data_IF_131715275790
#
_entry.id   IF_131715275790
#
_cell.length_a   1.000
_cell.length_b   1.000
_cell.length_c   1.000
_cell.angle_alpha   90.00
_cell.angle_beta   90.00
_cell.angle_gamma   90.00
#
_symmetry.space_group_name_H-M   'P 1'
#
loop_
_entity.id
_entity.type
_entity.pdbx_description
1 polymer ?
#
# COMPACT_ATOMS: atom_id res chain seq x y z
N UNK A 1 6.93 18.04 6.04
CA UNK A 1 7.88 17.57 6.14
C UNK A 1 6.41 16.45 6.80
N UNK A 2 5.85 15.60 5.77
CA UNK A 2 4.62 15.12 6.37
C UNK A 2 5.73 13.49 6.88
N UNK A 3 5.57 13.69 8.19
CA UNK A 3 5.93 12.50 8.62
C UNK A 3 4.72 11.49 8.48
N UNK A 4 5.57 10.34 8.17
CA UNK A 4 4.38 8.94 7.96
C UNK A 4 3.88 8.91 9.67
N UNK A 5 2.40 8.59 9.55
CA UNK A 5 2.01 8.52 11.26
C UNK A 5 1.62 6.82 11.58
N UNK A 6 3.12 6.69 11.77
CA UNK A 6 3.18 5.31 12.41
C UNK A 6 2.44 4.90 13.14
N UNK A 7 1.31 5.13 13.74
CA UNK A 7 0.40 4.96 14.58
C UNK A 7 -0.42 3.79 13.85
N UNK A 8 -0.75 4.20 12.57
CA UNK A 8 -1.90 3.84 11.40
C UNK A 8 -1.10 2.39 10.89
N UNK A 9 0.03 2.09 11.02
CA UNK A 9 0.65 0.95 10.91
C UNK A 9 0.83 -0.37 11.80
N UNK A 10 1.53 -1.65 11.30
CA UNK A 10 1.41 -2.91 12.31
C UNK A 10 2.64 -2.61 12.50
N UNK A 11 3.19 -2.78 14.05
CA UNK A 11 4.44 -2.45 14.53
C UNK A 11 5.43 -3.30 13.73
N UNK A 12 4.80 -4.55 13.58
CA UNK A 12 5.61 -5.21 12.57
C UNK A 12 4.91 -5.59 11.63
N UNK A 13 5.70 -6.04 10.25
CA UNK A 13 5.35 -6.46 9.06
C UNK A 13 4.36 -7.62 9.40
N UNK A 14 3.30 -7.97 8.70
CA UNK A 14 2.51 -8.70 8.91
C UNK A 14 2.35 -9.85 7.62
N UNK A 15 2.80 -10.91 7.66
CA UNK A 15 3.58 -11.83 6.22
C UNK A 15 1.65 -12.61 5.98
N UNK A 16 0.99 -12.31 4.42
CA UNK A 16 -0.22 -12.79 4.21
C UNK A 16 0.72 -14.37 4.47
N UNK A 17 -0.39 -15.58 4.80
CA UNK A 17 -0.18 -16.81 4.39
C UNK A 17 -0.78 -17.42 3.08
N UNK A 18 -0.13 -18.50 3.00
CA UNK A 18 -0.33 -19.11 1.21
C UNK A 18 -1.74 -18.97 0.89
N UNK A 19 -2.82 -19.45 1.75
CA UNK A 19 -4.23 -19.00 1.93
C UNK A 19 -4.89 -17.91 1.64
N UNK A 20 -4.22 -16.97 2.34
CA UNK A 20 -4.57 -15.82 1.93
C UNK A 20 -4.25 -15.32 1.10
N UNK A 21 -3.33 -15.30 0.44
CA UNK A 21 -2.46 -14.86 -0.85
C UNK A 21 -3.27 -15.50 -2.17
N UNK A 22 -3.31 -17.20 -2.31
CA UNK A 22 -4.02 -17.39 -3.08
C UNK A 22 -5.89 -16.98 -3.36
N UNK A 23 -6.56 -15.96 -2.10
CA UNK A 23 -7.85 -15.70 -2.21
C UNK A 23 -7.65 -13.90 -2.85
N UNK A 24 -6.65 -13.65 -3.01
CA UNK A 24 -6.39 -12.57 -3.57
C UNK A 24 -5.77 -12.40 -5.06
N UNK A 25 -5.31 -13.47 -5.55
CA UNK A 25 -4.75 -14.14 -6.79
C UNK A 25 -5.63 -13.84 -8.01
N UNK A 26 -6.75 -13.83 -7.93
CA UNK A 26 -7.89 -13.49 -8.90
C UNK A 26 -8.13 -12.05 -8.93
N UNK A 27 -7.34 -10.57 -8.05
CA UNK A 27 -7.36 -9.53 -8.14
C UNK A 27 -6.42 -8.95 -8.58
N UNK A 28 -4.90 -9.57 -8.56
CA UNK A 28 -3.87 -9.16 -9.14
C UNK A 28 -3.90 -8.02 -10.37
N UNK A 29 -4.74 -8.81 -11.96
CA UNK A 29 -4.37 -7.98 -12.77
C UNK A 29 -5.35 -6.98 -12.92
N UNK A 30 -6.21 -6.96 -11.95
CA UNK A 30 -7.30 -5.95 -11.71
C UNK A 30 -6.20 -4.57 -11.11
N UNK A 31 -6.04 -4.53 -10.33
CA UNK A 31 -4.82 -3.33 -9.51
C UNK A 31 -4.72 -2.25 -10.42
N UNK A 32 -5.09 -1.29 -10.08
CA UNK A 32 -4.82 -0.28 -11.21
C UNK A 32 -4.13 0.52 -10.63
N UNK A 33 -3.17 1.27 -11.28
CA UNK A 33 -2.20 2.26 -11.24
C UNK A 33 -1.93 3.48 -11.54
N UNK A 34 -1.88 4.52 -11.37
CA UNK A 34 -2.13 5.71 -11.49
C UNK A 34 -1.15 6.66 -12.08
N UNK A 35 -1.19 7.40 -12.68
CA UNK A 35 0.27 7.86 -13.69
C UNK A 35 0.94 8.88 -12.22
N UNK A 36 2.08 8.76 -12.54
CA UNK A 36 3.10 9.75 -11.67
C UNK A 36 2.99 11.11 -11.60
N UNK A 37 3.29 11.85 -10.79
CA UNK A 37 3.38 13.23 -10.03
C UNK A 37 4.43 13.45 -9.01
N UNK A 38 4.96 14.49 -9.79
CA UNK A 38 6.12 14.76 -8.62
C UNK A 38 5.59 16.47 -7.62
N UNK A 39 6.26 16.68 -6.82
CA UNK A 39 6.82 18.33 -6.59
C UNK A 39 7.89 18.26 -6.56
N UNK A 40 8.64 19.22 -5.92
CA UNK A 40 10.25 19.11 -5.84
C UNK A 40 10.93 18.06 -4.62
N UNK A 41 10.66 17.65 -4.05
CA UNK A 41 10.90 16.78 -2.92
C UNK A 41 10.58 14.98 -3.32
N UNK A 42 9.60 14.47 -3.47
CA UNK A 42 8.52 13.65 -3.90
C UNK A 42 8.12 13.29 -5.27
N UNK A 43 8.15 11.83 -5.77
CA UNK A 43 6.98 11.86 -6.44
C UNK A 43 6.35 10.84 -6.02
N UNK A 44 5.16 10.97 -6.54
CA UNK A 44 3.66 10.32 -6.02
C UNK A 44 2.83 9.12 -7.12
N UNK A 45 1.94 9.17 -6.11
CA UNK A 45 1.29 7.60 -7.08
C UNK A 45 0.04 7.17 -6.16
N UNK A 46 -1.23 7.18 -6.56
CA UNK A 46 -2.01 6.33 -6.22
C UNK A 46 -2.03 4.58 -6.69
N UNK A 47 -2.42 3.72 -5.83
CA UNK A 47 -2.88 2.65 -6.71
C UNK A 47 -4.64 2.19 -6.16
N UNK A 48 -5.40 1.74 -6.75
CA UNK A 48 -6.75 1.35 -6.63
C UNK A 48 -6.62 -0.37 -6.75
N UNK A 49 -6.83 -0.42 -5.33
CA UNK A 49 -7.34 -1.94 -5.52
C UNK A 49 -8.78 -1.99 -5.95
N UNK A 50 -9.32 -3.34 -6.26
CA UNK A 50 -10.47 -3.59 -6.34
C UNK A 50 -11.17 -3.88 -5.32
N UNK A 51 -12.46 -3.19 -5.77
CA UNK A 51 -13.46 -2.89 -4.00
C UNK A 51 -14.05 -4.65 -3.68
N UNK A 52 -13.74 -5.62 -4.55
CA UNK A 52 -14.10 -7.14 -4.06
C UNK A 52 -12.71 -7.58 -3.49
N UNK A 53 -11.94 -7.34 -3.30
CA UNK A 53 -10.37 -7.38 -2.85
C UNK A 53 -10.79 -6.37 -1.72
N UNK A 54 -11.00 -5.81 -1.39
CA UNK A 54 -11.17 -5.32 -0.15
C UNK A 54 -11.42 -6.49 0.85
N UNK A 55 -12.59 -6.31 0.78
CA UNK A 55 -13.65 -7.97 1.61
C UNK A 55 -12.53 -9.04 1.42
N UNK A 56 -11.61 -9.52 1.06
CA UNK A 56 -10.82 -10.70 0.95
C UNK A 56 -9.48 -10.23 1.77
N UNK A 57 -9.10 -9.36 2.27
CA UNK A 57 -7.64 -8.86 2.41
C UNK A 57 -7.93 -9.02 4.16
N UNK A 58 -6.78 -9.62 5.23
CA UNK A 58 -7.27 -9.94 6.14
C UNK A 58 -7.77 -9.12 7.43
N UNK A 59 -8.26 -9.44 8.52
CA UNK A 59 -8.73 -8.11 9.31
C UNK A 59 -7.91 -7.22 9.77
N UNK A 60 -6.81 -7.97 10.12
CA UNK A 60 -5.02 -7.33 10.50
C UNK A 60 -4.80 -6.33 9.95
N UNK A 61 -5.11 -6.22 8.52
CA UNK A 61 -4.68 -5.00 7.56
C UNK A 61 -5.26 -3.78 7.44
N UNK A 62 -6.96 -3.75 8.50
CA UNK A 62 -7.93 -2.81 8.71
C UNK A 62 -7.78 -2.05 9.89
N UNK A 63 -8.13 -0.72 9.51
CA UNK A 63 -7.83 0.00 11.23
C UNK A 63 -9.09 -0.34 11.39
N UNK A 64 -9.52 -0.74 12.50
CA UNK A 64 -11.33 -1.09 12.49
C UNK A 64 -11.79 -0.03 13.16
N UNK A 65 -11.48 1.23 13.89
CA UNK A 65 -11.80 2.23 14.28
C UNK A 65 -12.39 3.36 13.36
N UNK A 66 -11.01 3.05 11.51
CA UNK A 66 -11.61 4.37 10.70
C UNK A 66 -12.37 3.81 9.29
N UNK A 67 -12.48 2.31 9.54
CA UNK A 67 -12.72 1.92 8.50
C UNK A 67 -11.85 1.50 7.29
N UNK A 68 -10.96 1.60 7.58
CA UNK A 68 -10.21 1.49 6.24
C UNK A 68 -9.16 0.95 6.43
N UNK A 69 -7.84 0.49 5.05
CA UNK A 69 -6.68 -0.23 5.50
C UNK A 69 -5.79 0.63 6.60
N UNK A 70 -4.91 -0.09 6.76
CA UNK A 70 -3.53 0.45 7.67
C UNK A 70 -2.83 0.75 6.70
N UNK A 71 -1.84 1.70 7.40
CA UNK A 71 -0.56 2.03 6.60
C UNK A 71 0.33 0.64 6.42
N UNK A 72 0.73 0.29 5.34
CA UNK A 72 1.31 -0.81 5.15
C UNK A 72 3.03 -0.79 5.08
N UNK A 73 3.61 -1.91 5.26
CA UNK A 73 5.04 -2.00 4.72
C UNK A 73 4.92 -2.35 3.89
N UNK A 74 6.42 -2.52 2.84
CA UNK A 74 6.60 -3.02 1.87
C UNK A 74 6.36 -4.11 1.71
N UNK A 75 6.80 -5.07 2.87
CA UNK A 75 6.64 -6.95 2.18
C UNK A 75 5.01 -6.72 2.42
N UNK A 76 4.29 -6.10 3.22
CA UNK A 76 2.84 -6.32 2.95
C UNK A 76 2.15 -5.93 2.23
N UNK A 77 2.23 -4.32 1.30
CA UNK A 77 1.51 -3.94 0.43
C UNK A 77 1.97 -4.81 -0.76
N UNK A 78 3.49 -4.84 -1.10
CA UNK A 78 3.77 -6.28 -2.06
C UNK A 78 3.18 -7.78 -1.75
N UNK A 79 2.77 -8.26 -0.97
CA UNK A 79 2.05 -9.33 -0.31
C UNK A 79 0.88 -9.12 -0.91
N UNK A 80 0.69 -8.41 -0.96
CA UNK A 80 -1.32 -8.07 -1.43
C UNK A 80 -1.35 -7.95 -2.67
N UNK A 81 -0.16 -8.14 -3.61
CA UNK A 81 0.33 -8.47 -5.46
C UNK A 81 0.42 -6.77 -5.67
N UNK A 82 0.29 -5.85 -4.95
CA UNK A 82 0.91 -4.51 -5.55
C UNK A 82 2.29 -4.54 -6.06
N UNK A 83 2.39 -4.36 -7.25
CA UNK A 83 3.95 -4.61 -7.89
C UNK A 83 4.31 -2.98 -8.61
N UNK A 84 5.52 -2.14 -7.67
CA UNK A 84 6.10 -1.33 -8.22
C UNK A 84 7.51 -1.44 -7.91
N UNK A 85 8.36 -0.06 -8.74
CA UNK A 85 9.57 -0.19 -8.67
C UNK A 85 9.88 -0.26 -7.00
N UNK A 86 11.56 -0.05 -7.00
CA UNK A 86 12.05 0.22 -5.55
C UNK A 86 11.53 1.60 -4.56
N UNK A 87 11.64 1.92 -3.37
CA UNK A 87 11.35 3.15 -3.06
C UNK A 87 10.22 3.58 -2.76
N UNK A 88 9.00 3.06 -2.86
CA UNK A 88 7.72 3.80 -2.44
C UNK A 88 7.11 3.00 -1.33
N UNK A 89 6.89 4.33 -0.47
CA UNK A 89 5.98 4.50 0.59
C UNK A 89 4.83 4.42 1.04
N UNK A 90 3.92 3.47 1.15
CA UNK A 90 2.07 3.69 1.55
C UNK A 90 2.53 4.94 2.82
N UNK A 91 2.39 5.86 2.54
CA UNK A 91 2.41 7.40 3.34
C UNK A 91 0.79 7.80 3.73
N UNK A 92 0.17 7.34 3.22
CA UNK A 92 -1.13 8.04 4.08
C UNK A 92 -2.52 7.33 3.29
N UNK A 93 -3.56 7.14 4.16
CA UNK A 93 -5.05 6.27 4.24
C UNK A 93 -5.85 7.52 3.69
N UNK A 94 -6.84 7.33 2.48
CA UNK A 94 -7.81 8.20 1.89
C UNK A 94 -8.87 7.42 2.52
N UNK A 95 -9.40 8.36 3.35
CA UNK A 95 -10.69 7.90 4.16
C UNK A 95 -11.87 7.72 3.75
N UNK A 96 -12.36 8.67 2.00
CA UNK A 96 -13.62 8.51 1.88
C UNK A 96 -13.39 7.14 0.66
N UNK A 97 -12.30 6.99 0.18
CA UNK A 97 -12.10 6.07 -0.59
C UNK A 97 -10.66 4.74 -0.33
N UNK A 98 -11.39 4.17 0.84
CA UNK A 98 -10.12 2.77 1.20
C UNK A 98 -9.65 2.05 0.16
N UNK A 99 -10.46 1.79 -1.17
CA UNK A 99 -9.67 1.04 -1.82
C UNK A 99 -7.92 1.45 -2.45
N UNK A 100 -8.01 2.90 -2.17
CA UNK A 100 -6.96 4.27 -3.06
C UNK A 100 -6.10 4.09 -1.97
N UNK A 101 -4.95 3.32 -2.55
CA UNK A 101 -3.69 3.85 -1.21
C UNK A 101 -2.52 4.67 -1.73
N UNK A 102 -2.08 5.24 -1.32
CA UNK A 102 -1.46 6.87 -1.93
C UNK A 102 0.29 6.32 -1.54
N UNK A 103 0.93 6.12 -2.32
CA UNK A 103 2.31 6.11 -2.52
C UNK A 103 3.37 7.72 -2.78
N UNK A 104 4.25 7.55 -2.11
CA UNK A 104 4.90 8.55 -2.11
C UNK A 104 6.75 7.97 -2.12
N UNK A 105 7.57 8.32 -3.14
CA UNK A 105 9.51 7.90 -3.14
C UNK A 105 9.91 9.47 -3.49
N UNK A 106 11.02 9.49 -2.81
CA UNK A 106 11.98 10.35 -2.66
C UNK A 106 12.65 10.92 -4.10
N UNK A 107 12.88 11.90 -5.19
CA UNK A 107 13.04 11.80 -6.23
C UNK A 107 14.47 11.70 -6.63
N UNK A 108 14.89 11.54 -5.59
CA UNK A 108 16.47 11.20 -5.84
C UNK A 108 16.64 9.92 -5.19
N UNK A 109 15.85 8.87 -4.93
CA UNK A 109 16.11 7.52 -4.24
C UNK A 109 16.93 7.27 -4.90
N UNK A 110 18.02 6.58 -4.27
CA UNK A 110 18.94 5.23 -4.80
C UNK A 110 18.73 4.18 -4.24
N UNK A 111 18.58 2.66 -4.90
CA UNK A 111 18.58 1.67 -4.43
C UNK A 111 20.03 1.27 -3.64
N UNK A 112 19.30 0.48 -2.29
CA UNK A 112 20.35 0.08 -1.72
C UNK A 112 21.40 -0.50 -2.80
N UNK A 113 22.97 -0.30 -2.70
CA UNK A 113 23.70 -1.54 -3.16
C UNK A 113 24.05 -2.98 -2.63
N UNK A 114 23.73 -3.52 -4.30
CA UNK A 114 23.67 -4.78 -3.92
C UNK A 114 25.05 -5.89 -3.62
#
# INVERSE_FOLDING_TARGET
MTDIDISRRNKTPRALLESEKAKLDEFIDSIHYSSRYSDNEYEYRHVQLPKNMLKKIPQEYFDTSKGTLKLLWEEEWRGLGITQSLGWEHYEVHEPEPHILLFKRPINYQPPAQ
#
